data_IF_233691081803
#
_entry.id   IF_233691081803
#
_cell.length_a   1.000
_cell.length_b   1.000
_cell.length_c   1.000
_cell.angle_alpha   90.00
_cell.angle_beta   90.00
_cell.angle_gamma   90.00
#
_symmetry.space_group_name_H-M   'P 1'
#
loop_
_entity.id
_entity.type
_entity.pdbx_description
1 polymer ?
#
# COMPACT_ATOMS: atom_id res chain seq x y z
N UNK A 1 -17.59 8.44 6.08
CA UNK A 1 -18.62 8.51 4.99
C UNK A 1 -19.98 7.53 5.51
N UNK A 2 -20.92 7.79 4.16
CA UNK A 2 -21.54 6.40 3.99
C UNK A 2 -20.98 5.77 2.60
N UNK A 3 -21.50 4.57 2.08
CA UNK A 3 -21.34 4.05 0.84
C UNK A 3 -21.78 4.85 -0.30
N UNK A 4 -23.06 5.45 0.51
CA UNK A 4 -23.86 6.12 -1.17
C UNK A 4 -23.16 7.64 -1.20
N UNK A 5 -22.53 8.09 0.06
CA UNK A 5 -21.61 9.36 0.02
C UNK A 5 -20.24 9.35 -1.19
N UNK A 6 -19.95 7.86 -1.09
CA UNK A 6 -18.74 7.95 -1.97
C UNK A 6 -18.79 7.91 -3.72
N UNK A 7 -18.45 8.39 -4.14
CA UNK A 7 -18.09 8.63 -5.38
C UNK A 7 -16.71 7.65 -6.38
N UNK A 8 -16.93 6.73 -7.59
CA UNK A 8 -15.49 6.36 -8.07
C UNK A 8 -15.12 7.53 -8.54
N UNK A 9 -13.25 7.53 -8.60
CA UNK A 9 -12.72 8.84 -9.61
C UNK A 9 -12.59 10.11 -8.34
N UNK A 10 -13.23 10.07 -7.27
CA UNK A 10 -13.36 11.07 -6.27
C UNK A 10 -12.51 11.10 -5.11
N UNK A 11 -11.28 12.20 -4.82
CA UNK A 11 -10.59 11.98 -3.65
C UNK A 11 -11.12 12.41 -2.37
N UNK A 12 -10.68 11.34 -2.19
CA UNK A 12 -10.92 12.10 -0.36
C UNK A 12 -10.05 11.83 0.49
N UNK A 13 -9.84 12.69 2.02
CA UNK A 13 -9.26 12.21 3.17
C UNK A 13 -9.46 11.47 3.85
N UNK A 14 -8.40 10.47 3.83
CA UNK A 14 -8.72 9.36 4.98
C UNK A 14 -8.00 10.19 6.12
N UNK A 15 -8.73 9.79 7.38
CA UNK A 15 -8.50 9.81 8.77
C UNK A 15 -8.60 8.55 9.71
N UNK A 16 -7.64 8.41 10.20
CA UNK A 16 -7.84 7.19 11.38
C UNK A 16 -7.34 7.36 12.22
N UNK A 17 -8.12 7.05 13.32
CA UNK A 17 -7.79 7.11 15.12
C UNK A 17 -7.45 6.13 15.58
N UNK A 18 -6.81 6.17 17.15
CA UNK A 18 -7.01 4.58 17.72
C UNK A 18 -8.84 4.51 17.89
N UNK A 19 -9.56 5.38 17.81
CA UNK A 19 -10.73 4.91 18.27
C UNK A 19 -11.64 3.92 16.87
N UNK A 20 -10.23 4.28 15.88
CA UNK A 20 -11.28 3.45 14.42
C UNK A 20 -10.90 1.55 14.48
N UNK A 21 -10.10 2.07 15.94
CA UNK A 21 -9.28 0.43 16.13
C UNK A 21 -8.68 -0.08 14.61
N UNK A 22 -7.42 -0.10 13.86
CA UNK A 22 -7.15 -0.59 12.86
C UNK A 22 -6.86 -2.22 13.12
N UNK A 23 -6.74 -2.33 14.47
CA UNK A 23 -6.26 -3.82 14.66
C UNK A 23 -7.08 -4.78 14.49
N UNK A 24 -8.76 -4.44 14.29
CA UNK A 24 -9.44 -5.41 14.25
C UNK A 24 -10.13 -5.80 12.39
N UNK A 25 -8.74 -5.19 11.95
CA UNK A 25 -9.26 -5.61 10.41
C UNK A 25 -7.67 -6.75 10.28
N UNK A 26 -7.00 -6.62 11.08
CA UNK A 26 -5.98 -7.72 10.71
C UNK A 26 -6.12 -9.52 11.10
N UNK A 27 -6.26 -9.66 10.27
CA UNK A 27 -6.53 -11.58 9.43
C UNK A 27 -5.85 -12.55 10.31
N UNK A 28 -4.42 -12.33 9.97
CA UNK A 28 -3.09 -13.27 9.96
C UNK A 28 -3.14 -14.12 9.31
N UNK A 29 -3.50 -13.93 7.54
CA UNK A 29 -3.56 -14.66 6.61
C UNK A 29 -2.34 -14.35 6.33
N UNK A 30 -1.39 -15.33 5.54
CA UNK A 30 0.03 -14.76 4.90
C UNK A 30 -0.36 -14.74 3.72
N UNK A 31 -1.16 -14.46 2.81
CA UNK A 31 -1.48 -13.23 1.43
C UNK A 31 -1.84 -12.48 1.78
N UNK A 32 -1.80 -11.51 3.08
CA UNK A 32 -2.45 -10.54 3.11
C UNK A 32 -1.20 -9.49 4.96
N UNK A 33 -0.10 -10.46 4.84
CA UNK A 33 0.60 -9.89 5.72
C UNK A 33 1.17 -8.38 5.29
N UNK A 34 1.08 -8.06 4.00
CA UNK A 34 1.58 -6.37 4.23
C UNK A 34 0.22 -5.68 5.29
N UNK A 35 -0.77 -6.16 4.19
CA UNK A 35 -1.95 -5.57 5.15
C UNK A 35 -2.22 -5.51 6.30
N UNK A 36 -1.95 -6.82 6.64
CA UNK A 36 -2.10 -6.65 8.23
C UNK A 36 -0.97 -5.78 8.81
N UNK A 37 -0.24 -5.42 8.54
CA UNK A 37 1.41 -4.83 8.94
C UNK A 37 0.87 -3.25 8.88
N UNK A 38 0.59 -2.80 7.94
CA UNK A 38 0.02 -1.30 7.70
C UNK A 38 -0.75 -1.18 8.60
N UNK A 39 -2.08 -2.06 9.04
CA UNK A 39 -3.21 -2.04 9.93
C UNK A 39 -2.07 -2.09 10.92
N UNK A 40 -1.75 -2.82 11.68
CA UNK A 40 -0.64 -2.63 13.20
C UNK A 40 -0.05 -1.16 13.03
N UNK A 41 0.66 -1.06 12.00
CA UNK A 41 1.07 0.38 12.07
C UNK A 41 0.30 1.32 12.51
N UNK A 42 -0.83 1.33 11.57
CA UNK A 42 -1.92 2.28 11.81
C UNK A 42 -2.47 2.01 13.48
N UNK A 43 -2.10 1.35 13.97
CA UNK A 43 -3.00 1.31 15.59
C UNK A 43 -1.79 1.52 16.71
N UNK A 44 -0.43 1.97 16.27
CA UNK A 44 0.72 2.62 17.04
C UNK A 44 0.34 4.12 16.77
N UNK A 45 0.12 4.62 15.98
CA UNK A 45 0.29 5.82 15.84
C UNK A 45 -1.17 6.59 16.23
N UNK A 46 -0.92 7.83 16.61
CA UNK A 46 -1.91 8.64 17.58
C UNK A 46 -2.75 8.62 15.99
N UNK A 47 -2.64 9.60 15.18
CA UNK A 47 -3.59 9.71 14.33
C UNK A 47 -2.79 9.61 12.39
N UNK A 48 -3.55 8.79 11.88
CA UNK A 48 -3.05 8.67 10.27
C UNK A 48 -4.02 9.74 9.69
N UNK A 49 -3.86 10.31 8.50
CA UNK A 49 -3.86 10.97 7.98
C UNK A 49 -3.32 11.07 6.22
N UNK A 50 -4.15 10.85 4.74
CA UNK A 50 -3.74 10.53 4.02
C UNK A 50 -4.61 10.96 2.56
N UNK A 51 -4.62 11.34 1.82
CA UNK A 51 -5.26 11.37 0.63
C UNK A 51 -5.61 10.02 -0.18
N UNK A 52 -7.12 9.70 -0.32
CA UNK A 52 -7.06 8.34 -1.28
C UNK A 52 -7.68 8.66 -2.72
N UNK A 53 -7.76 8.56 -3.56
CA UNK A 53 -8.09 8.38 -5.03
C UNK A 53 -9.02 7.45 -5.02
N UNK A 54 -10.74 6.52 -5.01
CA UNK A 54 -11.37 6.28 -4.92
C UNK A 54 -11.12 4.99 -6.33
N UNK A 55 -11.07 3.73 -6.41
CA UNK A 55 -11.24 3.40 -7.78
C UNK A 55 -12.55 2.39 -7.83
N UNK A 56 -12.80 2.04 -6.70
CA UNK A 56 -14.00 0.92 -6.05
C UNK A 56 -15.20 1.41 -5.18
N UNK A 57 -16.09 0.94 -5.28
CA UNK A 57 -16.75 1.09 -4.01
C UNK A 57 -17.84 -0.19 -4.32
N UNK A 58 -18.74 -0.72 -2.92
CA UNK A 58 -19.41 -1.50 -2.55
C UNK A 58 -19.02 -3.07 -2.51
N UNK A 59 -17.71 -2.23 -1.51
CA UNK A 59 -16.51 -3.38 -1.03
C UNK A 59 -16.67 -3.61 0.48
N UNK A 60 -16.50 -5.03 1.08
CA UNK A 60 -16.67 -5.20 2.52
C UNK A 60 -15.45 -5.38 2.68
N UNK A 61 -14.68 -4.71 4.27
CA UNK A 61 -13.96 -5.55 4.83
C UNK A 61 -14.39 -5.68 6.38
N UNK A 62 -13.97 -6.96 6.86
CA UNK A 62 -14.27 -7.81 7.90
C UNK A 62 -15.96 -7.26 8.37
N UNK A 63 -17.42 -7.49 7.20
CA UNK A 63 -18.49 -7.17 7.29
C UNK A 63 -18.99 -5.60 7.66
N UNK A 64 -17.91 -4.94 7.60
CA UNK A 64 -18.35 -3.28 7.00
C UNK A 64 -18.04 -2.49 5.56
N UNK A 65 -18.64 -1.84 5.54
CA UNK A 65 -18.64 -1.43 4.01
C UNK A 65 -17.27 -0.62 3.74
N UNK A 66 -17.01 -0.95 2.72
CA UNK A 66 -15.34 -0.34 1.96
C UNK A 66 -15.32 -0.02 1.32
N UNK A 67 -14.59 0.19 0.64
CA UNK A 67 -14.04 1.45 -0.85
C UNK A 67 -12.75 0.49 -1.01
N UNK A 68 -12.11 0.43 -2.11
CA UNK A 68 -10.70 0.33 -3.02
C UNK A 68 -10.19 1.61 -3.26
N UNK A 69 -9.16 2.08 -2.93
CA UNK A 69 -8.45 3.37 -4.13
C UNK A 69 -7.29 3.15 -3.59
N UNK A 70 -6.63 4.35 -4.87
CA UNK A 70 -5.24 3.80 -4.84
C UNK A 70 -4.78 5.37 -4.09
N UNK A 71 -3.80 5.18 -3.22
CA UNK A 71 -2.68 6.26 -2.68
C UNK A 71 -1.60 6.58 -3.01
N UNK A 72 -1.48 7.92 -3.30
CA UNK A 72 0.26 7.96 -3.73
C UNK A 72 0.95 8.10 -2.52
N UNK A 73 2.10 6.98 -2.65
CA UNK A 73 2.82 7.02 -1.36
C UNK A 73 4.23 7.16 -1.89
N UNK A 74 5.31 7.63 -0.96
CA UNK A 74 6.21 7.82 -1.24
C UNK A 74 7.42 6.00 -0.86
N UNK A 75 7.64 5.68 -1.95
CA UNK A 75 8.55 4.46 -1.88
C UNK A 75 9.88 4.40 -2.48
N UNK A 76 10.75 4.07 -1.44
CA UNK A 76 12.32 3.43 -1.86
C UNK A 76 12.56 2.40 -2.17
N UNK A 77 11.49 1.17 -2.58
CA UNK A 77 11.26 -0.14 -2.74
C UNK A 77 11.21 -0.21 -4.25
N UNK A 78 12.27 -1.01 -4.99
CA UNK A 78 12.09 -1.50 -6.22
C UNK A 78 11.83 -2.86 -6.40
N UNK A 79 11.32 -3.35 -7.31
CA UNK A 79 11.41 -4.86 -8.09
C UNK A 79 11.86 -5.03 -9.73
N UNK A 80 12.69 -5.52 -10.02
CA UNK A 80 12.96 -5.67 -11.33
C UNK A 80 13.94 -6.80 -11.61
N UNK A 81 13.42 -7.02 -13.58
CA UNK A 81 13.90 -8.41 -13.43
C UNK A 81 15.48 -8.32 -13.50
N UNK A 82 16.17 -8.83 -13.34
CA UNK A 82 17.38 -9.19 -13.64
C UNK A 82 17.87 -9.78 -14.35
N UNK A 83 18.51 -8.96 -15.74
CA UNK A 83 18.50 -9.75 -16.75
C UNK A 83 19.82 -10.55 -16.94
N UNK A 84 19.88 -11.61 -17.75
CA UNK A 84 20.55 -13.17 -17.90
C UNK A 84 21.53 -12.62 -17.75
N UNK A 85 22.65 -11.33 -18.14
CA UNK A 85 23.88 -11.22 -18.44
C UNK A 85 24.09 -10.89 -17.17
N UNK A 86 23.22 -10.34 -16.37
CA UNK A 86 23.48 -10.01 -14.73
C UNK A 86 23.42 -11.16 -14.13
N UNK A 87 22.61 -12.46 -14.52
CA UNK A 87 22.89 -13.24 -13.54
C UNK A 87 23.85 -14.32 -13.74
N UNK A 88 24.15 -14.44 -15.27
CA UNK A 88 25.44 -15.52 -15.58
C UNK A 88 26.41 -14.53 -14.85
N UNK A 89 27.07 -13.37 -14.86
CA UNK A 89 28.14 -12.25 -13.75
C UNK A 89 27.99 -13.28 -12.39
N UNK A 90 26.79 -12.67 -12.06
CA UNK A 90 26.50 -13.75 -10.65
C UNK A 90 26.88 -14.78 -10.25
N UNK A 91 27.44 -15.91 -11.40
CA UNK A 91 27.17 -17.63 -11.25
C UNK A 91 25.64 -17.87 -11.29
N UNK A 92 24.52 -16.94 -11.64
CA UNK A 92 23.66 -17.68 -11.27
C UNK A 92 22.76 -18.46 -12.50
N UNK A 93 22.51 -19.90 -12.48
CA UNK A 93 21.67 -20.43 -13.59
C UNK A 93 20.91 -19.34 -14.67
N UNK A 94 20.84 -19.74 -15.98
CA UNK A 94 20.19 -19.42 -16.89
C UNK A 94 18.91 -19.80 -17.51
N UNK A 95 18.18 -20.70 -16.97
CA UNK A 95 17.27 -21.50 -17.00
C UNK A 95 16.03 -20.74 -16.29
N UNK A 96 16.27 -19.93 -15.32
CA UNK A 96 15.39 -19.67 -14.18
C UNK A 96 15.16 -17.82 -14.47
N UNK A 97 14.00 -17.64 -14.43
CA UNK A 97 14.00 -15.59 -14.58
C UNK A 97 13.96 -15.67 -13.03
N UNK A 98 14.74 -14.08 -12.89
CA UNK A 98 15.14 -13.71 -11.43
C UNK A 98 14.69 -12.97 -11.51
N UNK A 99 14.35 -12.13 -10.60
CA UNK A 99 13.69 -11.22 -9.71
C UNK A 99 15.10 -10.30 -8.61
N UNK A 100 14.83 -9.24 -8.88
CA UNK A 100 15.68 -7.95 -7.68
C UNK A 100 15.09 -7.76 -6.63
N UNK A 101 14.77 -7.21 -5.54
CA UNK A 101 13.62 -6.84 -4.38
C UNK A 101 15.09 -6.03 -3.54
N UNK A 102 14.92 -4.72 -3.54
CA UNK A 102 15.92 -4.34 -3.11
C UNK A 102 15.20 -2.45 -2.74
N UNK A 103 16.32 -1.61 -2.03
CA UNK A 103 16.52 -0.13 -1.98
C UNK A 103 17.20 0.63 -3.35
N UNK A 104 16.66 1.46 -3.93
CA UNK A 104 16.77 2.40 -5.08
C UNK A 104 17.34 3.39 -4.44
N UNK A 105 19.31 3.40 -4.86
CA UNK A 105 19.83 4.29 -4.62
C UNK A 105 20.73 4.78 -5.43
N UNK A 106 21.11 6.10 -5.54
CA UNK A 106 21.88 7.14 -6.25
C UNK A 106 23.34 6.60 -6.18
N UNK A 107 23.88 5.92 -7.53
CA UNK A 107 24.98 5.01 -7.84
C UNK A 107 26.16 6.41 -7.64
N UNK A 108 25.99 7.65 -7.66
CA UNK A 108 27.53 8.68 -7.38
C UNK A 108 26.99 9.54 -5.42
N UNK A 109 26.06 9.35 -5.30
CA UNK A 109 25.94 9.90 -4.15
C UNK A 109 25.69 9.21 -2.75
N UNK A 110 25.07 7.72 -3.53
CA UNK A 110 24.97 6.96 -2.29
C UNK A 110 23.35 6.83 -1.53
N UNK A 111 22.76 8.15 -1.69
CA UNK A 111 21.40 8.32 -1.24
C UNK A 111 20.09 7.88 -1.61
N UNK A 112 19.47 7.39 -0.77
CA UNK A 112 18.14 6.44 -0.81
C UNK A 112 17.38 7.22 -2.10
N UNK A 113 16.81 7.00 -3.06
CA UNK A 113 15.73 7.71 -3.77
C UNK A 113 14.33 7.24 -3.46
N UNK A 114 13.44 7.92 -3.11
CA UNK A 114 12.25 7.87 -2.95
C UNK A 114 11.70 8.15 -4.59
N UNK A 115 10.56 7.33 -4.82
CA UNK A 115 9.61 7.88 -5.96
C UNK A 115 8.21 7.58 -5.36
N UNK A 116 7.36 8.25 -6.14
CA UNK A 116 5.64 8.18 -6.14
C UNK A 116 5.58 7.47 -6.51
N UNK A 117 4.63 5.82 -5.69
CA UNK A 117 4.22 4.73 -6.33
C UNK A 117 2.89 5.01 -5.96
N UNK A 118 1.51 4.44 -6.91
CA UNK A 118 0.19 3.86 -5.84
C UNK A 118 0.24 2.83 -4.79
N UNK A 119 -0.35 3.07 -4.36
CA UNK A 119 -0.73 2.11 -3.28
C UNK A 119 -1.77 1.70 -3.16
N UNK A 120 -2.24 0.23 -4.18
CA UNK A 120 -4.26 0.07 -3.92
C UNK A 120 -4.60 -0.41 -2.47
N UNK A 121 -5.35 0.04 -1.60
CA UNK A 121 -6.03 -0.07 -0.45
C UNK A 121 -7.16 -0.69 -0.40
N UNK A 122 -8.27 -1.44 0.41
CA UNK A 122 -9.48 -1.48 0.72
C UNK A 122 -9.26 -1.14 2.33
N UNK A 123 -10.38 -0.16 2.36
CA UNK A 123 -10.93 0.80 3.80
C UNK A 123 -11.83 0.77 4.06
N UNK A 124 -12.52 0.87 5.30
CA UNK A 124 -13.72 1.06 5.08
C UNK A 124 -14.23 2.83 5.40
N UNK A 125 -15.37 2.60 4.64
CA UNK A 125 -16.21 3.66 4.26
C UNK A 125 -16.40 5.10 5.47
N UNK A 126 -16.34 4.65 6.51
CA UNK A 126 -16.50 5.44 7.65
C UNK A 126 -15.05 5.92 8.03
N UNK A 127 -13.86 5.80 7.60
CA UNK A 127 -12.45 6.63 7.62
C UNK A 127 -13.02 7.76 6.95
N UNK A 128 -13.56 7.60 5.36
CA UNK A 128 -13.61 8.79 4.87
C UNK A 128 -13.70 10.15 5.65
N UNK A 129 -13.24 10.98 4.76
CA UNK A 129 -13.68 12.27 5.00
C UNK A 129 -13.54 13.22 3.75
N UNK A 130 -14.49 14.45 3.60
CA UNK A 130 -14.69 14.91 2.33
C UNK A 130 -12.80 15.99 2.41
N UNK A 131 -12.64 16.54 1.51
CA UNK A 131 -11.87 17.19 1.29
C UNK A 131 -12.30 18.43 1.61
#
# INVERSE_FOLDING_TARGET
>A
MRPHDVEVGQTYRVRITQRDNPARFITGDPSKAEADLLMLSWTLEATHEFDLTVTATGQVLSGEPAVTGVRVAETSRVSTPLPPEAAERLGLPTDVDYVVEGVLKDAVTGQIVSRPTGETMTLPCAWLRPL
#
